data_IF_704445849816
#
_entry.id   IF_704445849816
#
_cell.length_a   1.000
_cell.length_b   1.000
_cell.length_c   1.000
_cell.angle_alpha   90.00
_cell.angle_beta   90.00
_cell.angle_gamma   90.00
#
_symmetry.space_group_name_H-M   'P 1'
#
loop_
_entity.id
_entity.type
_entity.pdbx_description
1 polymer ?
#
# COMPACT_ATOMS: atom_id res chain seq x y z
N UNK A 1 23.48 9.33 1.41
CA UNK A 1 22.94 8.17 1.31
C UNK A 1 23.84 7.10 0.16
N UNK A 2 23.51 6.14 0.74
CA UNK A 2 24.17 5.10 0.22
C UNK A 2 23.37 3.92 -0.25
N UNK A 3 23.17 3.21 -1.21
CA UNK A 3 22.80 2.28 -2.19
C UNK A 3 23.77 1.12 -2.03
N UNK A 4 23.65 -0.07 -1.41
CA UNK A 4 24.03 -1.11 -1.35
C UNK A 4 23.92 -2.48 -1.39
N UNK A 5 24.30 -3.69 -2.16
CA UNK A 5 23.50 -4.54 -2.00
C UNK A 5 24.63 -5.45 -1.53
N UNK A 6 24.22 -6.56 -0.54
CA UNK A 6 25.09 -7.59 0.32
C UNK A 6 25.27 -8.61 -0.70
N UNK A 7 26.45 -9.04 -0.56
CA UNK A 7 27.92 -9.71 -1.57
C UNK A 7 27.01 -11.53 -1.63
N UNK A 8 26.67 -12.00 -0.42
CA UNK A 8 26.39 -13.53 -0.39
C UNK A 8 24.94 -13.70 -0.91
N UNK A 9 24.08 -12.43 0.22
CA UNK A 9 22.21 -13.13 -0.39
C UNK A 9 21.45 -12.16 -1.40
N UNK A 10 22.31 -11.41 -1.84
CA UNK A 10 21.78 -10.48 -3.13
C UNK A 10 21.09 -9.48 -1.84
N UNK A 11 20.75 -9.10 -0.80
CA UNK A 11 19.57 -8.15 -0.21
C UNK A 11 20.05 -6.58 -0.55
N UNK A 12 19.01 -5.85 -1.05
CA UNK A 12 19.83 -4.50 -1.08
C UNK A 12 19.03 -3.25 -0.01
N UNK A 13 20.46 -2.59 0.16
CA UNK A 13 19.61 -1.86 1.64
C UNK A 13 19.95 -0.30 0.97
N UNK A 14 19.16 0.57 1.81
CA UNK A 14 19.60 1.83 1.40
C UNK A 14 19.72 2.26 2.65
N UNK A 15 20.59 3.33 2.46
CA UNK A 15 21.56 3.99 3.97
C UNK A 15 20.94 5.80 3.89
N UNK A 16 20.57 6.03 4.60
CA UNK A 16 20.30 7.73 4.55
C UNK A 16 21.16 8.33 6.32
N UNK A 17 21.97 8.03 6.40
CA UNK A 17 22.91 9.01 7.51
C UNK A 17 22.72 10.21 7.83
N UNK A 18 22.14 10.49 8.51
CA UNK A 18 21.50 11.91 9.02
C UNK A 18 21.80 12.81 10.49
N UNK A 19 21.77 13.54 11.23
CA UNK A 19 21.61 14.00 12.86
C UNK A 19 20.05 13.54 13.63
N UNK A 20 19.38 13.23 12.60
CA UNK A 20 18.06 12.87 12.75
C UNK A 20 17.94 11.53 14.09
N UNK A 21 17.76 12.21 15.42
CA UNK A 21 17.42 11.44 16.41
C UNK A 21 16.69 9.89 16.46
N UNK A 22 15.36 10.26 15.48
CA UNK A 22 14.46 9.49 14.90
C UNK A 22 14.59 8.32 14.03
N UNK A 23 15.32 6.91 14.60
CA UNK A 23 15.70 6.26 13.81
C UNK A 23 15.12 5.59 12.56
N UNK A 24 14.73 5.19 11.96
CA UNK A 24 13.92 4.56 10.93
C UNK A 24 14.61 2.93 10.71
N UNK A 25 14.09 2.03 10.28
CA UNK A 25 14.37 0.81 9.87
C UNK A 25 13.02 0.61 9.23
N UNK A 26 13.36 -0.23 7.91
CA UNK A 26 12.39 -1.01 7.76
C UNK A 26 12.88 -2.22 6.82
N UNK A 27 12.05 -3.37 6.46
CA UNK A 27 12.24 -4.13 5.80
C UNK A 27 11.42 -4.66 5.02
N UNK A 28 11.48 -4.72 3.47
CA UNK A 28 10.40 -4.75 2.35
C UNK A 28 10.64 -5.93 1.71
N UNK A 29 9.66 -6.60 0.87
CA UNK A 29 9.45 -7.41 0.15
C UNK A 29 9.02 -7.61 -0.99
N UNK A 30 8.89 -7.60 -2.34
CA UNK A 30 8.34 -7.91 -3.66
C UNK A 30 7.14 -8.98 -3.30
N UNK A 31 5.61 -8.80 -3.00
CA UNK A 31 4.75 -9.91 -2.81
C UNK A 31 3.66 -9.62 -4.29
N UNK A 32 3.83 -9.91 -5.24
CA UNK A 32 3.00 -9.64 -6.07
C UNK A 32 2.01 -10.96 -5.82
N UNK A 33 0.67 -10.70 -5.82
CA UNK A 33 -0.41 -11.80 -5.49
C UNK A 33 -0.55 -12.31 -6.66
N UNK A 34 -1.02 -13.55 -6.57
CA UNK A 34 -1.22 -14.85 -7.79
C UNK A 34 -2.67 -14.60 -7.77
N UNK A 35 -3.28 -14.57 -6.49
CA UNK A 35 -4.95 -14.20 -6.50
C UNK A 35 -5.19 -13.17 -6.11
N UNK A 36 -6.18 -13.43 -5.10
CA UNK A 36 -6.95 -12.41 -4.44
C UNK A 36 -7.19 -13.41 -2.79
N UNK A 37 -6.60 -13.96 -2.74
CA UNK A 37 -6.55 -14.90 -1.21
C UNK A 37 -6.43 -14.37 -0.41
N UNK A 38 -5.29 -13.10 -0.32
CA UNK A 38 -4.98 -11.97 0.57
C UNK A 38 -3.65 -12.89 1.25
N UNK A 39 -3.02 -13.97 0.56
CA UNK A 39 -2.03 -14.49 1.41
C UNK A 39 -0.74 -13.64 2.13
N UNK A 40 -0.37 -12.24 0.94
CA UNK A 40 0.50 -11.74 1.32
C UNK A 40 -0.11 -11.11 2.63
N UNK A 41 -1.40 -10.23 2.83
CA UNK A 41 -1.86 -10.02 4.07
C UNK A 41 -1.87 -10.51 5.40
N UNK A 42 -2.50 -12.23 5.13
CA UNK A 42 -2.40 -12.77 6.18
C UNK A 42 -0.67 -13.44 6.26
N UNK A 43 0.20 -13.61 5.71
CA UNK A 43 1.54 -13.35 6.02
C UNK A 43 2.12 -12.00 6.93
N UNK A 44 1.61 -10.84 6.07
CA UNK A 44 2.05 -9.78 6.94
C UNK A 44 1.41 -9.74 8.95
N UNK A 45 0.60 -10.33 8.92
CA UNK A 45 0.46 -10.37 10.19
C UNK A 45 0.98 -11.84 10.88
N UNK A 46 1.21 -12.77 10.19
CA UNK A 46 1.02 -14.08 10.97
C UNK A 46 2.80 -13.92 10.95
N UNK A 47 3.99 -13.57 10.44
CA UNK A 47 4.99 -13.52 10.70
C UNK A 47 5.60 -12.62 12.34
N UNK A 48 4.79 -12.30 12.08
CA UNK A 48 4.77 -11.41 13.36
C UNK A 48 3.92 -11.78 14.99
N UNK A 49 3.40 -13.39 14.66
CA UNK A 49 2.76 -14.26 16.28
C UNK A 49 4.18 -15.22 16.66
N UNK A 50 5.79 -14.97 16.29
CA UNK A 50 6.41 -15.79 16.86
C UNK A 50 7.52 -15.99 16.04
N UNK A 51 8.77 -15.70 16.27
CA UNK A 51 9.85 -16.24 15.57
C UNK A 51 10.85 -16.75 16.38
N UNK A 52 11.99 -17.30 15.41
CA UNK A 52 12.96 -18.52 16.16
C UNK A 52 13.64 -18.20 17.23
N UNK A 53 13.41 -16.83 17.69
CA UNK A 53 14.73 -16.09 18.64
C UNK A 53 13.65 -15.55 19.62
N UNK A 54 12.41 -15.18 19.38
CA UNK A 54 10.98 -14.44 20.14
C UNK A 54 10.05 -15.44 19.98
N UNK A 55 9.87 -16.52 20.50
CA UNK A 55 8.76 -17.74 20.98
C UNK A 55 7.61 -17.45 21.52
N UNK A 56 7.07 -16.38 21.76
CA UNK A 56 6.15 -15.69 22.58
C UNK A 56 4.95 -15.84 22.03
N UNK A 57 4.03 -15.93 22.41
CA UNK A 57 2.76 -15.61 21.33
C UNK A 57 2.58 -13.86 21.21
N UNK A 58 2.29 -13.67 20.20
CA UNK A 58 1.91 -11.64 19.50
C UNK A 58 3.28 -10.95 20.13
N UNK A 59 4.83 -11.01 20.04
CA UNK A 59 5.39 -10.34 20.02
C UNK A 59 5.41 -8.69 20.13
N UNK A 60 4.70 -8.51 18.40
CA UNK A 60 4.26 -6.97 18.42
C UNK A 60 3.31 -6.35 19.17
N UNK A 61 2.92 -7.12 19.48
CA UNK A 61 1.39 -6.42 20.77
C UNK A 61 2.24 -6.12 22.36
N UNK A 62 3.55 -6.87 22.69
CA UNK A 62 4.40 -6.74 23.66
C UNK A 62 5.22 -5.46 23.37
N UNK A 63 5.74 -5.26 22.07
CA UNK A 63 6.31 -4.35 21.65
C UNK A 63 5.50 -3.12 21.56
N UNK A 64 4.30 -3.04 21.11
CA UNK A 64 3.41 -2.24 21.44
C UNK A 64 3.28 -1.44 22.81
N UNK A 65 3.30 -2.35 23.95
CA UNK A 65 3.27 -1.80 25.10
C UNK A 65 4.47 -1.57 26.29
N UNK A 66 5.35 -1.77 25.82
CA UNK A 66 6.38 -2.30 26.40
C UNK A 66 7.84 -1.46 25.61
N UNK A 67 7.73 -1.12 24.35
CA UNK A 67 9.02 -0.71 23.81
C UNK A 67 9.00 1.64 24.03
N UNK A 68 9.81 1.60 23.63
CA UNK A 68 10.08 3.74 22.79
C UNK A 68 9.84 3.54 21.72
N UNK A 69 8.92 2.88 20.95
CA UNK A 69 8.66 3.12 19.26
C UNK A 69 8.03 4.49 19.49
N UNK A 70 8.65 4.82 18.39
CA UNK A 70 7.74 6.71 17.58
C UNK A 70 6.73 5.80 16.58
N UNK A 71 7.55 4.85 16.27
CA UNK A 71 6.30 3.90 14.94
C UNK A 71 6.76 2.78 14.76
N UNK A 72 5.45 1.89 14.70
CA UNK A 72 5.50 0.60 15.16
C UNK A 72 4.20 -0.10 14.02
N UNK A 73 4.87 -0.91 13.04
CA UNK A 73 3.59 -1.32 11.91
C UNK A 73 4.10 -2.43 11.25
N UNK A 74 3.18 -3.44 10.47
CA UNK A 74 3.19 -4.00 8.83
C UNK A 74 2.49 -3.48 8.40
N UNK A 75 2.58 -3.35 6.68
CA UNK A 75 2.04 -2.90 5.71
C UNK A 75 1.90 -3.82 4.53
N UNK A 76 0.80 -3.72 3.83
CA UNK A 76 0.33 -4.84 2.79
C UNK A 76 -0.01 -3.63 1.67
N UNK A 77 1.22 -3.59 0.75
CA UNK A 77 0.42 -3.01 -0.49
C UNK A 77 0.46 -3.79 -1.78
N UNK A 78 -0.43 -3.17 -2.58
CA UNK A 78 -0.77 -4.23 -3.75
C UNK A 78 0.31 -5.08 -4.42
N UNK A 79 1.41 -4.80 -3.81
CA UNK A 79 2.76 -5.16 -5.24
C UNK A 79 4.18 -5.43 -3.60
N UNK A 80 3.80 -5.26 -2.49
CA UNK A 80 5.02 -5.50 -1.53
C UNK A 80 4.29 -5.49 -0.25
N UNK A 81 4.80 -5.92 0.86
CA UNK A 81 4.74 -6.09 1.86
C UNK A 81 5.83 -5.11 2.57
N UNK A 82 5.64 -4.54 3.47
CA UNK A 82 6.85 -4.07 4.38
C UNK A 82 6.76 -3.89 6.10
N UNK A 83 7.92 -4.05 6.64
CA UNK A 83 8.00 -4.17 8.01
C UNK A 83 8.59 -2.40 8.64
N UNK A 84 8.18 -1.48 8.99
CA UNK A 84 8.60 -0.54 9.58
C UNK A 84 8.48 -0.55 10.39
N UNK A 85 10.00 0.21 11.63
CA UNK A 85 9.93 0.53 13.35
C UNK A 85 10.51 1.74 13.06
N UNK A 86 10.20 2.68 14.11
CA UNK A 86 11.16 3.91 14.28
C UNK A 86 11.85 4.04 16.01
N UNK A 87 12.26 4.38 16.24
CA UNK A 87 12.62 4.88 17.75
C UNK A 87 13.50 5.71 17.93
N UNK A 88 13.53 6.90 19.06
CA UNK A 88 14.84 7.78 19.08
C UNK A 88 16.12 7.44 20.25
N UNK A 89 15.59 5.62 20.95
CA UNK A 89 16.37 5.28 21.94
C UNK A 89 17.26 4.28 20.79
N UNK A 90 18.36 4.22 21.25
CA UNK A 90 18.91 3.65 20.42
C UNK A 90 19.25 1.88 20.76
N UNK A 91 19.18 1.67 21.97
CA UNK A 91 18.84 0.26 22.23
C UNK A 91 17.84 -0.14 21.87
N UNK A 92 16.32 0.29 22.23
CA UNK A 92 15.15 0.13 21.79
C UNK A 92 15.21 -0.08 19.92
N UNK A 93 15.35 1.04 19.67
CA UNK A 93 15.88 0.38 17.71
C UNK A 93 16.22 -0.54 17.20
N UNK A 94 17.74 -0.94 18.40
CA UNK A 94 17.93 -2.10 17.62
C UNK A 94 17.67 -3.57 18.30
N UNK A 95 16.51 -3.56 19.15
CA UNK A 95 15.55 -4.52 19.72
C UNK A 95 14.71 -4.44 18.72
N UNK A 96 13.63 -3.63 18.05
CA UNK A 96 12.96 -3.73 17.44
C UNK A 96 13.42 -4.23 15.98
N UNK A 97 14.48 -3.74 15.81
CA UNK A 97 14.97 -4.13 14.22
C UNK A 97 15.75 -5.81 14.53
N UNK A 98 16.29 -6.23 15.32
CA UNK A 98 15.97 -7.66 15.69
C UNK A 98 14.52 -8.41 16.12
N UNK A 99 13.67 -8.14 16.57
CA UNK A 99 12.54 -8.75 16.46
C UNK A 99 12.10 -8.94 15.12
N UNK A 100 11.96 -7.71 14.13
CA UNK A 100 11.30 -8.00 12.99
C UNK A 100 12.14 -8.30 11.85
N UNK A 101 13.73 -8.42 11.94
CA UNK A 101 14.75 -9.27 11.72
C UNK A 101 14.48 -10.70 11.16
N UNK A 102 13.84 -10.94 13.08
CA UNK A 102 13.59 -13.10 12.98
C UNK A 102 12.56 -13.14 12.60
N UNK A 103 11.66 -12.05 13.14
CA UNK A 103 9.83 -12.40 12.55
C UNK A 103 9.60 -12.50 10.73
N UNK A 104 10.68 -11.91 10.03
CA UNK A 104 10.37 -12.49 8.60
C UNK A 104 11.01 -12.97 8.06
N UNK A 105 12.52 -13.88 8.95
CA UNK A 105 13.20 -14.92 7.88
C UNK A 105 13.18 -16.08 8.80
N UNK A 106 12.75 -15.97 10.12
CA UNK A 106 12.56 -17.29 10.93
C UNK A 106 11.14 -17.21 12.01
N UNK A 107 9.99 -16.98 11.31
CA UNK A 107 8.77 -16.94 12.05
C UNK A 107 8.42 -18.57 12.40
N UNK A 108 7.58 -18.29 13.49
CA UNK A 108 7.27 -19.65 13.65
C UNK A 108 6.02 -20.28 13.14
N UNK A 109 5.81 -19.74 11.90
CA UNK A 109 4.49 -20.13 11.26
C UNK A 109 5.02 -22.11 10.94
N UNK A 110 6.05 -22.38 10.28
CA UNK A 110 6.46 -23.49 9.77
C UNK A 110 5.89 -24.54 11.08
N UNK A 111 5.79 -24.19 12.38
CA UNK A 111 6.07 -25.18 13.39
C UNK A 111 4.89 -24.67 14.19
N UNK A 112 3.90 -23.90 13.89
CA UNK A 112 2.43 -23.63 14.37
C UNK A 112 1.70 -23.15 13.72
N UNK A 113 0.68 -24.02 12.64
CA UNK A 113 -0.33 -23.89 11.91
C UNK A 113 -1.58 -23.20 12.22
N UNK A 114 -1.65 -23.13 13.86
CA UNK A 114 -3.03 -22.45 13.94
C UNK A 114 -2.57 -21.05 14.37
N UNK A 115 -1.28 -20.45 13.97
CA UNK A 115 -1.22 -18.99 13.65
C UNK A 115 -2.22 -18.44 12.00
N UNK A 116 -1.65 -19.87 11.43
CA UNK A 116 -2.27 -19.88 9.67
C UNK A 116 -4.11 -19.26 10.05
N UNK A 117 -4.73 -20.28 11.10
CA UNK A 117 -5.93 -20.36 11.32
C UNK A 117 -6.35 -19.19 12.15
N UNK A 118 -5.52 -18.51 12.76
CA UNK A 118 -5.92 -16.90 13.84
C UNK A 118 -6.15 -15.91 12.68
N UNK A 119 -5.40 -15.99 12.19
CA UNK A 119 -4.34 -14.67 11.24
C UNK A 119 -5.60 -14.88 10.22
N UNK A 120 -5.80 -15.69 9.55
CA UNK A 120 -6.32 -16.12 7.99
C UNK A 120 -7.66 -16.31 7.85
N UNK A 121 -7.69 -17.68 8.38
CA UNK A 121 -9.53 -18.03 8.25
C UNK A 121 -9.58 -19.07 8.47
N UNK A 122 -10.82 -19.48 9.18
CA UNK A 122 -11.05 -20.96 9.84
C UNK A 122 -12.32 -21.13 10.02
N UNK A 123 -13.01 -22.31 10.44
CA UNK A 123 -14.71 -22.56 10.48
C UNK A 123 -14.70 -22.14 12.26
N UNK A 124 -15.66 -21.69 12.53
CA UNK A 124 -15.99 -21.37 14.01
C UNK A 124 -17.43 -21.69 14.59
N UNK A 125 -17.28 -22.54 15.65
CA UNK A 125 -18.78 -23.03 16.11
C UNK A 125 -18.82 -22.78 17.50
N UNK A 126 -19.57 -22.14 18.14
CA UNK A 126 -19.76 -22.02 19.95
C UNK A 126 -20.33 -23.29 19.97
N UNK A 127 -21.13 -23.58 19.55
CA UNK A 127 -22.24 -24.58 19.83
C UNK A 127 -22.52 -26.42 18.86
N UNK A 128 -22.74 -27.27 19.30
CA UNK A 128 -23.09 -27.93 18.30
C UNK A 128 -23.83 -28.19 17.57
N UNK A 129 -24.76 -27.10 17.92
CA UNK A 129 -25.98 -26.83 16.97
C UNK A 129 -26.07 -25.82 16.21
N UNK A 130 -25.21 -24.83 16.30
CA UNK A 130 -24.79 -23.63 15.69
C UNK A 130 -24.57 -23.93 14.16
N UNK A 131 -24.75 -22.45 13.50
CA UNK A 131 -24.40 -22.59 12.36
C UNK A 131 -23.01 -22.24 11.92
N UNK A 132 -21.91 -23.58 11.01
CA UNK A 132 -20.85 -23.28 11.19
C UNK A 132 -20.36 -21.84 10.65
N UNK A 133 -19.61 -21.04 10.99
CA UNK A 133 -19.33 -19.60 10.53
C UNK A 133 -17.65 -19.52 10.09
N UNK A 134 -17.58 -18.52 9.28
CA UNK A 134 -16.06 -18.13 9.13
C UNK A 134 -15.81 -17.16 9.38
N UNK A 135 -14.55 -17.51 10.22
CA UNK A 135 -13.92 -16.19 11.04
C UNK A 135 -12.21 -16.16 10.87
N UNK A 136 -11.55 -15.20 11.06
CA UNK A 136 -9.95 -15.07 10.98
C UNK A 136 -10.18 -13.77 11.36
N UNK A 137 -8.67 -12.80 11.72
CA UNK A 137 -8.22 -11.73 11.60
C UNK A 137 -8.45 -10.97 10.37
N UNK A 138 -7.98 -11.58 9.01
CA UNK A 138 -7.81 -11.01 8.18
C UNK A 138 -9.21 -11.03 7.38
N UNK A 139 -9.69 -12.25 7.53
CA UNK A 139 -11.23 -12.49 7.29
C UNK A 139 -11.47 -11.43 7.43
N UNK A 140 -11.99 -11.19 8.83
CA UNK A 140 -12.87 -10.57 9.25
C UNK A 140 -12.50 -8.60 8.89
N UNK A 141 -11.57 -8.62 8.75
CA UNK A 141 -10.97 -7.36 8.63
C UNK A 141 -11.18 -6.84 7.33
N UNK A 142 -11.00 -7.77 6.12
CA UNK A 142 -11.48 -7.27 5.14
C UNK A 142 -12.91 -7.34 4.83
N UNK A 143 -13.61 -8.24 5.53
CA UNK A 143 -14.99 -8.22 5.54
C UNK A 143 -15.23 -6.98 5.68
N UNK A 144 -15.14 -6.18 6.54
CA UNK A 144 -15.21 -4.86 7.01
C UNK A 144 -14.62 -3.89 6.12
N UNK A 145 -13.64 -4.09 5.48
CA UNK A 145 -13.49 -3.22 4.24
C UNK A 145 -14.12 -3.12 2.85
N UNK A 146 -14.71 -4.59 2.86
CA UNK A 146 -15.46 -4.51 1.69
C UNK A 146 -16.93 -4.14 1.70
N UNK A 147 -17.29 -3.63 2.93
CA UNK A 147 -18.62 -3.06 3.22
C UNK A 147 -18.36 -1.52 3.04
N UNK A 148 -16.93 -0.93 2.74
CA UNK A 148 -17.84 0.49 2.22
C UNK A 148 -17.42 0.63 0.83
N UNK A 149 -18.17 2.09 0.61
CA UNK A 149 -18.99 2.29 -0.71
C UNK A 149 -17.30 2.62 -1.63
N UNK A 150 -16.63 3.26 -0.83
CA UNK A 150 -15.18 3.85 -1.24
C UNK A 150 -14.40 2.59 -1.63
N UNK A 151 -13.77 1.70 -0.74
CA UNK A 151 -13.15 1.02 -1.20
C UNK A 151 -13.74 0.01 -1.77
N UNK A 152 -15.00 -0.51 -2.05
CA UNK A 152 -15.38 -1.40 -3.56
C UNK A 152 -14.88 -0.38 -4.88
N UNK A 153 -15.06 0.91 -4.66
CA UNK A 153 -14.53 1.70 -5.94
C UNK A 153 -13.43 1.54 -6.00
N UNK A 154 -12.61 2.02 -5.25
CA UNK A 154 -11.04 1.77 -5.51
C UNK A 154 -11.03 0.83 -5.97
N UNK A 155 -11.49 -0.37 -5.28
CA UNK A 155 -10.68 -1.98 -5.79
C UNK A 155 -11.09 -2.14 -7.32
N UNK A 156 -12.42 -1.34 -7.74
CA UNK A 156 -13.18 -1.71 -8.81
C UNK A 156 -12.26 -0.96 -10.17
N UNK A 157 -11.79 0.39 -9.43
CA UNK A 157 -11.07 1.30 -10.18
C UNK A 157 -9.51 0.49 -11.04
N UNK A 158 -9.23 0.03 -9.77
CA UNK A 158 -8.09 -0.83 -9.77
C UNK A 158 -8.04 -1.76 -10.87
N UNK A 159 -8.81 -2.76 -10.37
CA UNK A 159 -8.90 -3.95 -11.14
C UNK A 159 -9.40 -4.03 -12.99
N UNK A 160 -10.18 -2.96 -12.27
CA UNK A 160 -10.95 -2.14 -14.49
C UNK A 160 -9.48 -1.83 -14.82
N UNK A 161 -8.45 -0.96 -14.05
CA UNK A 161 -7.22 -0.16 -15.15
C UNK A 161 -6.32 -1.04 -15.24
N UNK A 162 -6.18 -2.41 -14.31
CA UNK A 162 -4.98 -2.91 -14.93
C UNK A 162 -5.28 -4.53 -14.48
N UNK A 163 -6.17 -5.15 -15.44
CA UNK A 163 -6.78 -6.96 -15.62
C UNK A 163 -5.88 -7.47 -15.88
N UNK A 164 -5.01 -7.44 -16.93
CA UNK A 164 -3.53 -8.46 -17.38
C UNK A 164 -2.33 -8.02 -16.25
N UNK A 165 -2.24 -7.88 -14.90
CA UNK A 165 -1.76 -7.63 -14.37
C UNK A 165 -1.46 -7.96 -12.80
N UNK A 166 -0.99 -8.10 -11.87
CA UNK A 166 -0.56 -8.77 -10.14
C UNK A 166 -2.05 -7.89 -9.73
N UNK A 167 -1.97 -6.19 -10.44
CA UNK A 167 -2.90 -5.43 -9.63
C UNK A 167 -4.65 -6.15 -9.75
N UNK A 168 -4.70 -6.83 -10.69
CA UNK A 168 -6.35 -7.36 -10.84
C UNK A 168 -6.82 -7.94 -9.90
N UNK A 169 -5.84 -8.39 -8.87
CA UNK A 169 -6.02 -9.44 -7.71
C UNK A 169 -6.29 -8.15 -6.34
N UNK A 170 -7.16 -8.90 -5.72
CA UNK A 170 -6.63 -8.08 -4.18
C UNK A 170 -5.64 -8.51 -3.17
N UNK A 171 -4.12 -7.79 -3.35
CA UNK A 171 -3.69 -8.45 -2.10
C UNK A 171 -3.78 -7.90 -0.75
N UNK A 172 -4.98 -7.49 -0.24
CA UNK A 172 -5.34 -7.66 1.33
C UNK A 172 -6.42 -8.91 1.10
N UNK A 173 -6.89 -9.36 0.59
CA UNK A 173 -7.58 -10.52 0.17
C UNK A 173 -9.29 -10.13 -0.02
N UNK A 174 -9.82 -10.66 -0.87
CA UNK A 174 -11.39 -10.94 -1.24
C UNK A 174 -12.19 -11.74 -0.16
N UNK A 175 -13.23 -11.61 0.36
CA UNK A 175 -13.82 -12.23 1.78
C UNK A 175 -14.41 -13.82 0.97
N UNK A 176 -14.93 -14.15 -0.34
CA UNK A 176 -15.12 -14.66 -0.65
C UNK A 176 -13.93 -15.76 -1.61
N UNK A 177 -12.74 -15.25 -1.67
CA UNK A 177 -11.80 -16.17 -2.28
C UNK A 177 -10.62 -16.33 -0.98
N UNK A 178 -10.37 -15.78 0.13
CA UNK A 178 -9.77 -16.42 1.29
C UNK A 178 -9.57 -17.25 1.48
N UNK A 179 -10.93 -17.95 1.74
CA UNK A 179 -11.31 -19.08 2.04
C UNK A 179 -11.07 -20.38 1.71
N UNK A 180 -10.21 -19.83 0.05
CA UNK A 180 -10.08 -21.34 -0.73
C UNK A 180 -8.23 -20.99 -0.64
N UNK A 181 -7.54 -20.62 0.24
CA UNK A 181 -6.42 -20.82 0.62
C UNK A 181 -5.89 -21.48 1.69
N UNK A 182 -5.03 -22.72 1.16
CA UNK A 182 -4.40 -23.42 2.04
C UNK A 182 -2.98 -23.14 2.78
N UNK A 183 -3.07 -23.55 3.97
CA UNK A 183 -1.21 -23.70 4.68
C UNK A 183 -0.67 -24.03 3.96
N UNK A 184 -0.58 -24.85 2.99
CA UNK A 184 0.85 -24.74 2.44
C UNK A 184 0.92 -23.82 1.17
N UNK A 185 -0.13 -23.32 0.29
CA UNK A 185 0.20 -22.00 -0.46
C UNK A 185 0.66 -21.39 0.12
N UNK A 186 0.24 -20.82 1.20
CA UNK A 186 0.83 -19.88 2.65
C UNK A 186 2.15 -19.77 3.38
N UNK A 187 2.36 -21.18 3.49
CA UNK A 187 3.87 -21.46 3.42
C UNK A 187 4.57 -21.26 2.04
N UNK A 188 4.16 -22.11 1.03
CA UNK A 188 4.82 -21.79 -0.61
C UNK A 188 5.21 -20.23 -0.72
N UNK A 189 4.31 -19.27 0.13
CA UNK A 189 4.51 -18.07 -0.66
C UNK A 189 5.73 -17.34 0.38
N UNK A 190 5.94 -17.49 1.40
CA UNK A 190 6.63 -17.54 2.08
C UNK A 190 8.07 -17.32 1.74
N UNK A 191 7.94 -19.32 1.81
CA UNK A 191 9.69 -19.49 0.85
C UNK A 191 9.85 -18.74 -0.08
N UNK A 192 8.76 -18.19 -0.92
CA UNK A 192 9.29 -18.11 -2.22
C UNK A 192 9.94 -16.26 -1.80
N UNK A 193 9.28 -15.52 -1.17
CA UNK A 193 9.09 -13.91 -1.66
C UNK A 193 9.81 -13.69 -0.45
N UNK A 194 9.86 -14.22 0.74
CA UNK A 194 10.76 -13.73 2.38
C UNK A 194 12.39 -14.22 2.10
N UNK A 195 12.85 -13.67 1.55
CA UNK A 195 14.20 -14.48 1.22
C UNK A 195 15.01 -12.91 1.18
N UNK A 196 16.16 -12.69 1.32
CA UNK A 196 17.11 -11.48 1.43
C UNK A 196 17.24 -10.76 -0.08
N UNK A 197 17.54 -12.02 -1.21
CA UNK A 197 17.71 -11.73 -2.21
C UNK A 197 16.23 -10.78 -2.86
N UNK A 198 15.46 -11.16 -2.31
CA UNK A 198 14.11 -9.88 -2.40
C UNK A 198 13.70 -9.21 -1.73
N UNK A 199 14.60 -8.85 -0.78
CA UNK A 199 14.29 -7.74 0.15
C UNK A 199 15.04 -6.41 -0.08
N UNK A 200 14.18 -5.40 0.79
CA UNK A 200 14.93 -3.97 0.45
C UNK A 200 14.70 -3.23 2.02
N UNK A 201 15.97 -3.07 1.95
CA UNK A 201 16.21 -3.00 3.35
C UNK A 201 16.32 -1.42 4.13
N UNK A 202 16.02 -0.85 4.60
CA UNK A 202 16.37 1.03 5.41
C UNK A 202 16.56 1.45 6.15
N UNK A 203 17.65 1.83 5.98
CA UNK A 203 18.10 2.74 7.27
C UNK A 203 18.02 4.23 7.46
N UNK A 204 17.82 4.82 8.13
CA UNK A 204 17.66 6.24 8.55
C UNK A 204 18.04 6.83 9.77
N UNK A 205 18.31 7.90 9.48
CA UNK A 205 18.51 8.39 10.78
C UNK A 205 20.20 8.97 11.60
N UNK A 206 20.70 9.30 12.68
CA UNK A 206 21.33 9.04 13.81
C UNK A 206 22.19 8.09 13.84
N UNK A 207 22.68 7.10 13.86
CA UNK A 207 23.20 5.61 14.03
C UNK A 207 24.54 5.46 13.53
N UNK A 208 25.63 4.15 14.36
CA UNK A 208 26.32 3.77 13.81
C UNK A 208 25.87 2.66 12.18
N UNK A 209 26.05 3.31 11.09
CA UNK A 209 25.64 2.55 10.10
C UNK A 209 26.38 1.35 9.68
N UNK A 210 27.47 1.26 9.91
CA UNK A 210 28.64 0.01 10.02
C UNK A 210 28.23 -1.03 11.23
N UNK A 211 28.14 -0.54 12.49
CA UNK A 211 27.61 -1.54 13.43
C UNK A 211 26.36 -2.14 12.79
N UNK A 212 25.16 -1.19 12.46
CA UNK A 212 24.01 -1.79 11.86
C UNK A 212 24.17 -2.94 10.45
N UNK A 213 25.19 -2.68 9.59
CA UNK A 213 25.53 -2.95 9.11
C UNK A 213 25.85 -4.89 9.35
N UNK A 214 27.04 -4.33 10.24
CA UNK A 214 27.78 -5.73 10.23
C UNK A 214 26.98 -6.90 10.80
N UNK A 215 26.08 -6.22 12.15
CA UNK A 215 24.96 -6.75 12.74
C UNK A 215 24.40 -7.82 12.21
N UNK A 216 23.54 -7.30 10.81
CA UNK A 216 22.69 -7.60 9.99
C UNK A 216 23.05 -8.66 9.66
N UNK A 217 24.44 -8.02 8.80
CA UNK A 217 25.52 -9.52 8.05
C UNK A 217 25.20 -11.16 9.06
N UNK A 218 26.32 -10.72 10.53
CA UNK A 218 26.46 -11.42 11.05
C UNK A 218 25.59 -12.32 11.86
N UNK A 219 24.23 -11.96 11.80
CA UNK A 219 23.07 -12.48 12.73
C UNK A 219 22.42 -12.80 11.36
N UNK A 220 21.85 -12.41 9.77
CA UNK A 220 21.18 -12.69 9.45
C UNK A 220 21.35 -12.94 7.42
N UNK A 221 22.17 -11.98 7.40
CA UNK A 221 22.02 -11.63 5.77
C UNK A 221 23.18 -13.03 5.12
N UNK A 222 24.27 -12.76 6.13
CA UNK A 222 25.29 -14.71 6.16
C UNK A 222 24.43 -15.39 5.73
N UNK A 223 23.65 -16.21 6.65
CA UNK A 223 23.11 -17.58 6.26
C UNK A 223 22.32 -17.93 5.14
N UNK A 224 22.53 -16.56 4.02
CA UNK A 224 21.43 -17.14 2.65
C UNK A 224 22.28 -16.64 2.10
N UNK A 225 22.62 -17.76 0.89
CA UNK A 225 22.77 -17.84 -0.24
C UNK A 225 21.95 -16.86 -1.37
N UNK A 226 22.44 -16.45 -2.22
CA UNK A 226 21.86 -15.43 -3.16
C UNK A 226 21.11 -16.63 -4.31
N UNK A 227 19.97 -15.95 -4.53
CA UNK A 227 19.00 -17.08 -5.32
C UNK A 227 18.35 -15.66 -6.19
N UNK A 228 17.54 -16.31 -7.40
CA UNK A 228 16.86 -15.66 -8.14
C UNK A 228 15.28 -15.54 -7.77
N UNK A 229 14.48 -14.38 -7.54
CA UNK A 229 13.37 -14.89 -7.37
C UNK A 229 12.57 -14.17 -7.97
N UNK A 230 11.47 -14.86 -8.63
CA UNK A 230 10.23 -14.06 -9.32
C UNK A 230 9.65 -13.53 -9.56
N UNK A 231 9.95 -12.25 -8.79
CA UNK A 231 8.60 -11.11 -8.55
C UNK A 231 8.79 -9.62 -9.77
N UNK A 232 8.74 -10.11 -11.16
CA UNK A 232 8.36 -8.95 -12.04
C UNK A 232 6.95 -8.99 -12.15
N UNK A 233 7.29 -7.22 -11.79
CA UNK A 233 6.00 -6.75 -12.30
C UNK A 233 5.49 -6.35 -13.66
N UNK A 234 4.76 -6.57 -14.38
CA UNK A 234 4.59 -6.13 -15.61
C UNK A 234 3.51 -5.02 -15.53
N UNK A 235 3.77 -3.91 -16.71
CA UNK A 235 2.84 -3.25 -17.29
C UNK A 235 1.88 -3.43 -17.83
N UNK A 236 0.31 -3.04 -17.31
CA UNK A 236 -1.05 -3.16 -18.17
C UNK A 236 -0.61 -2.32 -19.41
N UNK A 237 -1.14 -3.07 -20.82
CA UNK A 237 -0.94 -2.55 -21.83
C UNK A 237 -2.06 -1.61 -22.32
N UNK A 238 -2.05 -0.66 -23.06
CA UNK A 238 -2.98 -0.14 -23.50
C UNK A 238 -4.06 -0.30 -24.04
N UNK A 239 -5.58 -0.40 -23.68
CA UNK A 239 -6.55 -0.04 -24.13
C UNK A 239 -6.78 0.33 -25.52
N UNK A 240 -7.34 -0.39 -26.02
CA UNK A 240 -8.13 -0.50 -27.57
C UNK A 240 -8.85 1.19 -27.52
N UNK A 241 -10.08 0.99 -26.74
CA UNK A 241 -11.01 2.00 -26.29
C UNK A 241 -11.33 1.76 -24.72
N UNK A 242 -11.85 3.44 -24.40
CA UNK A 242 -11.84 2.98 -23.22
C UNK A 242 -12.90 1.96 -22.56
N UNK A 243 -12.83 1.46 -21.43
CA UNK A 243 -13.54 0.42 -20.78
C UNK A 243 -14.67 0.71 -20.04
N UNK A 244 -16.12 0.23 -19.75
CA UNK A 244 -17.07 0.77 -18.66
C UNK A 244 -17.07 -0.50 -17.84
N UNK A 245 -17.29 -0.25 -16.90
CA UNK A 245 -17.80 -1.02 -15.75
C UNK A 245 -18.57 -0.17 -14.93
N UNK A 246 -19.75 -1.46 -14.35
CA UNK A 246 -20.38 -1.27 -13.56
C UNK A 246 -20.62 -2.35 -12.07
N UNK A 247 -20.63 -1.61 -10.86
CA UNK A 247 -20.56 -2.44 -9.65
C UNK A 247 -21.78 -1.93 -8.73
N UNK A 248 -22.30 -3.19 -8.54
CA UNK A 248 -23.26 -2.64 -7.30
C UNK A 248 -22.68 -2.55 -5.30
N UNK A 249 -23.00 -1.65 -5.05
CA UNK A 249 -22.35 -2.14 -3.67
C UNK A 249 -24.00 -1.79 -2.42
N UNK A 250 -23.41 -2.33 -1.28
CA UNK A 250 -24.44 -2.82 -0.14
C UNK A 250 -24.38 -1.25 0.37
N UNK A 251 -25.89 -0.82 0.82
CA UNK A 251 -26.33 0.04 1.67
C UNK A 251 -27.45 -0.27 2.59
N UNK A 252 -27.54 0.54 3.76
CA UNK A 252 -28.51 0.12 5.05
C UNK A 252 -29.80 0.58 4.34
N UNK A 253 -30.89 -0.64 4.36
CA UNK A 253 -32.42 -0.23 4.55
C UNK A 253 -32.52 1.08 3.92
N UNK A 254 -32.58 2.15 5.45
CA UNK A 254 -32.94 3.29 5.63
C UNK A 254 -32.12 4.49 4.66
N UNK A 255 -31.00 3.80 3.58
CA UNK A 255 -30.91 4.91 2.69
C UNK A 255 -31.70 4.82 1.28
N UNK A 256 -31.62 6.28 0.91
CA UNK A 256 -32.30 6.61 -0.64
C UNK A 256 -31.21 5.68 -1.98
N UNK A 257 -32.24 4.96 -2.73
CA UNK A 257 -31.72 4.74 -3.92
C UNK A 257 -31.29 5.87 -4.64
N UNK A 258 -31.52 6.75 -4.37
CA UNK A 258 -31.68 8.36 -5.48
C UNK A 258 -30.29 8.90 -5.21
N UNK A 259 -29.62 9.75 -5.69
CA UNK A 259 -28.62 10.36 -5.65
C UNK A 259 -27.45 10.00 -4.64
N UNK A 260 -27.29 7.70 -5.09
CA UNK A 260 -26.46 7.52 -3.92
C UNK A 260 -25.62 6.52 -5.29
N UNK A 261 -25.42 7.35 -6.42
CA UNK A 261 -23.97 6.38 -7.23
C UNK A 261 -22.73 6.80 -7.00
N UNK A 262 -21.77 6.82 -7.12
CA UNK A 262 -20.43 6.91 -7.72
C UNK A 262 -20.10 6.91 -9.18
N UNK A 263 -19.84 7.83 -9.83
CA UNK A 263 -19.69 8.30 -11.01
C UNK A 263 -17.85 8.22 -11.17
N UNK A 264 -17.28 7.58 -11.80
CA UNK A 264 -15.61 7.98 -12.47
C UNK A 264 -15.05 7.64 -13.25
N UNK A 265 -14.06 8.84 -13.35
CA UNK A 265 -13.56 8.35 -15.30
C UNK A 265 -11.75 8.25 -14.32
N UNK A 266 -11.78 7.05 -15.16
CA UNK A 266 -9.86 6.84 -14.31
C UNK A 266 -8.97 6.46 -15.16
N UNK A 267 -7.58 6.55 -15.61
CA UNK A 267 -6.72 6.53 -16.21
C UNK A 267 -5.24 6.28 -15.67
N UNK A 268 -4.59 5.64 -16.29
CA UNK A 268 -3.34 5.46 -16.06
C UNK A 268 -2.26 6.62 -16.32
N UNK A 269 -1.47 6.34 -15.51
CA UNK A 269 -0.65 8.02 -15.54
C UNK A 269 0.87 7.53 -15.75
N UNK A 270 1.40 7.06 -16.72
CA UNK A 270 2.39 6.72 -17.05
C UNK A 270 3.64 5.40 -16.34
N UNK A 271 4.39 5.52 -16.03
CA UNK A 271 5.29 4.68 -15.03
C UNK A 271 6.16 5.34 -13.94
N UNK A 272 5.93 4.64 -12.73
CA UNK A 272 6.57 5.65 -11.02
C UNK A 272 7.88 5.92 -11.61
N UNK A 273 8.51 4.93 -12.73
CA UNK A 273 9.86 5.55 -12.55
C UNK A 273 10.32 7.23 -13.39
N UNK A 274 8.88 7.61 -14.26
CA UNK A 274 9.33 8.76 -14.31
C UNK A 274 8.94 10.06 -13.88
N UNK A 275 10.15 10.01 -13.25
CA UNK A 275 10.02 11.32 -12.32
C UNK A 275 9.59 12.61 -12.38
N UNK A 276 9.60 12.73 -14.20
CA UNK A 276 8.75 14.40 -14.20
C UNK A 276 7.06 13.95 -14.29
N UNK A 277 6.73 12.66 -14.97
CA UNK A 277 4.94 12.69 -14.92
C UNK A 277 4.91 12.30 -13.54
N UNK A 278 5.53 11.72 -12.51
CA UNK A 278 5.31 11.50 -11.13
C UNK A 278 4.75 12.86 -10.44
N UNK A 279 5.75 13.81 -10.53
CA UNK A 279 5.83 14.88 -9.93
C UNK A 279 4.86 15.83 -10.81
N UNK A 280 4.59 15.44 -11.85
CA UNK A 280 3.56 16.56 -12.97
C UNK A 280 2.27 16.52 -12.58
N UNK A 281 1.97 14.86 -12.71
CA UNK A 281 0.81 14.78 -11.78
C UNK A 281 -0.06 15.15 -10.35
N UNK A 282 1.02 15.31 -9.82
CA UNK A 282 0.37 15.73 -8.14
C UNK A 282 0.24 17.31 -8.17
N UNK A 283 1.21 18.09 -9.27
CA UNK A 283 0.81 19.07 -9.23
C UNK A 283 -0.42 19.44 -10.05
N UNK A 284 -0.38 18.70 -11.16
CA UNK A 284 -2.02 18.60 -12.07
C UNK A 284 -2.81 18.04 -11.01
N UNK A 285 -3.06 17.54 -10.18
CA UNK A 285 -4.05 17.07 -9.28
C UNK A 285 -4.26 18.23 -8.22
N UNK A 286 -3.59 19.21 -8.15
CA UNK A 286 -4.12 20.28 -7.31
C UNK A 286 -4.26 20.91 -7.98
N UNK A 287 -3.80 21.71 -9.38
CA UNK A 287 -4.21 22.47 -9.87
C UNK A 287 -5.73 22.40 -10.50
N UNK A 288 -5.96 21.23 -11.01
CA UNK A 288 -7.20 20.78 -11.63
C UNK A 288 -8.49 20.52 -10.71
N UNK A 289 -7.99 19.60 -9.38
CA UNK A 289 -9.10 18.97 -8.67
C UNK A 289 -8.98 19.62 -7.29
N UNK A 290 -8.11 19.07 -6.74
CA UNK A 290 -7.92 19.51 -5.22
C UNK A 290 -7.74 21.09 -4.65
N UNK A 291 -7.38 21.50 -5.35
CA UNK A 291 -7.19 23.16 -4.80
C UNK A 291 -8.69 23.25 -4.43
N UNK A 292 -9.05 25.12 -3.83
CA UNK A 292 -9.90 25.41 -4.14
C UNK A 292 -10.44 26.36 -4.80
N UNK A 293 -11.83 25.89 -5.66
CA UNK A 293 -12.18 26.55 -6.43
C UNK A 293 -11.49 26.18 -8.46
N UNK A 294 -10.96 24.88 -7.64
CA UNK A 294 -10.01 23.95 -9.21
C UNK A 294 -10.83 24.24 -9.97
N UNK A 295 -10.56 24.13 -11.63
CA UNK A 295 -11.57 24.48 -12.50
C UNK A 295 -12.30 23.03 -12.80
N UNK A 296 -12.16 21.86 -12.81
CA UNK A 296 -12.61 20.55 -12.96
C UNK A 296 -13.21 20.39 -12.12
N UNK A 297 -13.01 20.42 -10.66
CA UNK A 297 -13.80 20.23 -9.51
C UNK A 297 -15.35 20.95 -9.45
N UNK A 298 -14.77 22.74 -9.59
CA UNK A 298 -15.32 23.59 -9.61
C UNK A 298 -16.82 23.31 -10.86
N UNK A 299 -16.48 22.95 -12.31
CA UNK A 299 -17.79 23.06 -13.40
C UNK A 299 -18.07 21.67 -13.24
N UNK A 300 -17.57 20.63 -11.96
CA UNK A 300 -18.91 19.40 -12.11
C UNK A 300 -19.70 19.78 -11.00
N UNK A 301 -19.35 20.25 -9.62
CA UNK A 301 -20.33 21.35 -8.70
C UNK A 301 -21.45 22.01 -9.42
N UNK A 302 -21.00 23.17 -10.40
CA UNK A 302 -21.86 23.86 -10.70
C UNK A 302 -22.66 23.16 -11.65
N UNK A 303 -22.83 22.06 -12.11
CA UNK A 303 -23.69 21.39 -12.96
C UNK A 303 -24.29 20.28 -12.09
N UNK A 304 -23.84 19.87 -10.45
CA UNK A 304 -24.56 19.20 -9.88
C UNK A 304 -24.96 18.08 -10.07
N UNK A 305 -23.52 17.47 -10.64
CA UNK A 305 -23.58 16.49 -10.87
C UNK A 305 -23.01 15.41 -10.05
N UNK A 306 -22.66 15.77 -8.53
CA UNK A 306 -22.68 15.12 -7.16
C UNK A 306 -22.91 15.98 -6.45
N UNK A 307 -22.84 15.35 -4.86
CA UNK A 307 -21.99 16.44 -3.93
C UNK A 307 -20.79 16.53 -3.34
N UNK A 308 -20.26 15.87 -3.57
CA UNK A 308 -18.69 16.15 -3.66
C UNK A 308 -17.87 15.55 -5.19
N UNK A 309 -16.94 16.16 -5.30
CA UNK A 309 -15.75 15.61 -6.55
C UNK A 309 -14.81 16.08 -5.51
N UNK A 310 -13.82 14.91 -6.43
CA UNK A 310 -12.57 15.14 -5.47
C UNK A 310 -11.81 14.00 -6.48
N UNK A 311 -10.69 13.91 -6.86
CA UNK A 311 -9.73 13.36 -7.61
C UNK A 311 -8.64 12.59 -6.86
N UNK A 312 -8.19 11.39 -7.32
CA UNK A 312 -7.08 10.64 -5.99
C UNK A 312 -6.12 10.48 -7.32
N UNK A 313 -4.67 10.84 -7.47
CA UNK A 313 -3.49 10.43 -8.14
C UNK A 313 -2.65 9.35 -7.00
N UNK A 314 -3.26 8.03 -6.89
CA UNK A 314 -2.40 6.61 -6.66
C UNK A 314 -1.24 6.73 -7.47
N UNK A 315 0.10 6.95 -6.52
CA UNK A 315 1.38 6.73 -7.17
C UNK A 315 2.08 5.70 -6.59
N UNK A 316 1.66 4.94 -5.61
CA UNK A 316 2.41 3.97 -4.86
C UNK A 316 2.34 2.47 -5.59
N UNK A 317 1.88 2.29 -7.04
CA UNK A 317 2.09 0.91 -7.87
C UNK A 317 3.49 1.65 -8.54
N UNK A 318 3.38 0.04 -9.81
CA UNK A 318 4.24 0.30 -11.16
C UNK A 318 3.83 0.93 -11.86
N UNK A 319 2.31 1.08 -11.96
CA UNK A 319 1.83 2.05 -12.93
C UNK A 319 0.34 3.28 -11.90
N UNK A 320 1.75 4.41 -11.85
CA UNK A 320 0.18 5.28 -11.14
C UNK A 320 -0.99 5.41 -12.16
N UNK A 321 -2.30 5.80 -11.66
CA UNK A 321 -3.05 6.54 -12.01
C UNK A 321 -3.89 7.58 -11.34
N UNK A 322 -4.65 8.23 -12.19
CA UNK A 322 -5.25 9.43 -11.74
C UNK A 322 -7.06 8.94 -12.05
N UNK A 323 -7.71 9.25 -11.14
CA UNK A 323 -8.95 9.25 -11.03
C UNK A 323 -9.82 10.59 -10.68
N UNK A 324 -10.94 10.68 -11.23
CA UNK A 324 -12.21 12.08 -11.07
C UNK A 324 -13.34 11.70 -10.48
N UNK A 325 -13.51 11.51 -9.52
CA UNK A 325 -14.95 10.97 -8.98
C UNK A 325 -15.78 11.77 -8.42
N UNK A 326 -17.01 11.94 -8.73
CA UNK A 326 -18.35 12.08 -8.23
C UNK A 326 -18.80 11.10 -7.46
N UNK A 327 -19.00 12.23 -6.15
CA UNK A 327 -19.99 10.97 -4.72
C UNK A 327 -21.30 11.00 -4.69
N UNK A 328 -22.06 10.75 -4.37
CA UNK A 328 -23.57 11.26 -4.58
C UNK A 328 -24.54 11.62 -5.55
N UNK A 329 -23.95 11.23 -6.76
CA UNK A 329 -24.43 11.14 -8.13
C UNK A 329 -25.64 10.78 -8.12
N UNK A 330 -26.27 10.95 -9.32
CA UNK A 330 -27.59 10.00 -10.16
C UNK A 330 -26.35 8.99 -11.39
N UNK A 331 -27.35 8.11 -11.79
CA UNK A 331 -26.13 7.07 -12.75
C UNK A 331 -26.84 7.26 -14.06
N UNK A 332 -28.04 8.08 -14.13
CA UNK A 332 -28.36 9.14 -15.28
C UNK A 332 -27.79 10.10 -15.87
N UNK A 333 -26.48 10.26 -14.89
CA UNK A 333 -25.63 12.01 -15.26
C UNK A 333 -24.61 11.65 -15.70
N UNK A 334 -23.86 10.13 -16.00
CA UNK A 334 -23.19 9.60 -16.74
C UNK A 334 -22.21 10.41 -17.81
N UNK A 335 -23.02 10.20 -18.66
CA UNK A 335 -22.35 10.70 -20.00
C UNK A 335 -22.49 12.55 -19.55
N UNK A 336 -23.20 13.10 -18.83
CA UNK A 336 -22.78 14.96 -18.45
C UNK A 336 -21.61 14.69 -17.34
N UNK A 337 -21.25 14.09 -16.85
CA UNK A 337 -20.22 13.66 -16.10
C UNK A 337 -19.14 13.91 -16.94
N UNK A 338 -19.06 13.00 -18.15
CA UNK A 338 -17.63 12.81 -18.84
C UNK A 338 -17.80 14.14 -20.06
N UNK A 339 -18.70 14.14 -20.29
CA UNK A 339 -18.46 15.22 -21.04
C UNK A 339 -18.11 16.70 -20.22
N UNK A 340 -18.49 16.94 -19.57
CA UNK A 340 -18.15 18.41 -19.10
C UNK A 340 -16.42 18.11 -18.56
N UNK A 341 -15.93 16.86 -18.13
CA UNK A 341 -13.72 16.58 -17.66
C UNK A 341 -13.40 16.80 -19.17
N UNK A 342 -14.27 16.44 -20.27
CA UNK A 342 -13.26 16.43 -21.42
C UNK A 342 -14.22 17.66 -22.18
N UNK A 343 -14.84 18.57 -22.13
CA UNK A 343 -14.91 19.92 -22.24
C UNK A 343 -14.02 21.01 -21.56
N UNK A 344 -14.00 20.70 -20.01
CA UNK A 344 -13.33 21.15 -19.60
C UNK A 344 -11.50 21.09 -19.54
N UNK A 345 -10.83 20.17 -19.43
CA UNK A 345 -10.07 19.05 -20.47
C UNK A 345 -9.53 20.04 -21.41
N UNK A 346 -10.23 20.25 -22.69
CA UNK A 346 -10.07 20.52 -23.99
C UNK A 346 -9.83 22.32 -23.74
N UNK A 347 -10.81 22.96 -22.86
CA UNK A 347 -10.78 24.19 -22.37
C UNK A 347 -9.46 24.31 -21.97
N UNK A 348 -8.95 24.18 -21.16
CA UNK A 348 -7.39 24.21 -20.62
C UNK A 348 -6.41 23.93 -21.20
N UNK A 349 -6.62 22.99 -22.40
CA UNK A 349 -5.57 22.50 -23.21
C UNK A 349 -5.25 23.84 -24.07
N UNK A 350 -6.50 24.28 -24.41
CA UNK A 350 -6.46 25.75 -25.40
C UNK A 350 -5.72 26.79 -24.55
N UNK A 351 -6.87 27.31 -23.63
CA UNK A 351 -6.39 28.48 -23.14
C UNK A 351 -4.91 28.65 -22.18
N UNK A 352 -4.17 27.53 -21.76
CA UNK A 352 -3.88 27.08 -20.58
C UNK A 352 -4.25 27.15 -19.06
N UNK A 353 -3.21 26.65 -18.38
CA UNK A 353 -3.64 26.21 -16.75
C UNK A 353 -3.20 28.15 -16.35
N UNK A 354 -4.19 27.88 -15.49
CA UNK A 354 -3.81 29.22 -14.61
C UNK A 354 -2.42 29.29 -13.81
N UNK A 355 -1.71 30.62 -14.32
CA UNK A 355 -0.40 30.23 -13.73
C UNK A 355 0.14 30.48 -12.36
N UNK A 356 -1.25 30.90 -11.51
CA UNK A 356 -0.71 31.52 -10.06
C UNK A 356 -1.86 30.16 -9.42
N UNK A 357 -2.44 29.35 -9.92
CA UNK A 357 -2.71 28.07 -9.65
C UNK A 357 -1.90 27.36 -9.55
N UNK A 358 -0.95 26.96 -10.47
CA UNK A 358 0.34 26.46 -11.02
C UNK A 358 1.31 26.40 -9.86
N UNK A 359 1.97 27.32 -9.93
CA UNK A 359 2.44 28.04 -8.82
C UNK A 359 2.01 28.19 -7.48
N UNK A 360 1.03 28.24 -7.02
CA UNK A 360 0.61 27.60 -5.89
C UNK A 360 0.51 25.87 -5.74
N UNK A 361 0.73 25.34 -6.45
CA UNK A 361 0.94 24.04 -6.35
C UNK A 361 2.68 23.42 -6.06
N UNK A 362 3.36 24.13 -7.15
CA UNK A 362 4.66 24.12 -6.68
C UNK A 362 5.08 24.35 -5.66
N UNK A 363 4.58 25.62 -5.01
CA UNK A 363 5.32 26.27 -3.88
C UNK A 363 4.55 25.17 -2.66
N UNK A 364 2.86 24.32 -3.05
CA UNK A 364 2.72 23.81 -2.15
C UNK A 364 3.27 22.41 -1.75
N UNK A 365 3.92 21.82 -3.09
CA UNK A 365 4.61 20.33 -2.78
C UNK A 365 5.80 21.07 -2.66
N UNK A 366 6.48 21.86 -2.99
CA UNK A 366 8.09 22.29 -2.63
C UNK A 366 7.69 21.95 -1.07
N UNK A 367 6.92 23.39 -0.73
CA UNK A 367 7.17 23.15 0.98
C UNK A 367 7.14 22.15 1.56
N UNK A 368 5.91 21.32 1.08
CA UNK A 368 6.04 19.68 1.62
C UNK A 368 7.25 18.76 1.66
N UNK A 369 7.63 18.93 0.69
CA UNK A 369 8.73 18.03 0.37
C UNK A 369 10.15 18.85 1.50
N UNK A 370 10.08 20.34 1.50
CA UNK A 370 11.32 20.99 2.08
C UNK A 370 11.15 20.85 3.58
N UNK A 371 9.71 20.82 4.61
CA UNK A 371 9.32 20.62 5.95
C UNK A 371 9.43 19.66 6.03
N UNK A 372 8.70 18.59 5.31
CA UNK A 372 9.22 17.18 5.49
C UNK A 372 8.01 16.81 7.08
N UNK A 373 7.17 18.08 7.14
CA UNK A 373 6.22 17.85 8.24
C UNK A 373 5.09 16.61 8.31
N UNK A 374 5.32 15.88 8.10
CA UNK A 374 4.23 14.58 8.37
C UNK A 374 3.09 14.17 9.96
N UNK A 375 3.20 15.27 10.43
CA UNK A 375 2.27 15.50 11.92
C UNK A 375 3.37 14.30 12.72
N UNK A 376 2.48 13.24 12.50
CA UNK A 376 2.46 11.99 13.42
C UNK A 376 3.59 11.25 13.26
N UNK A 377 3.92 10.67 11.93
CA UNK A 377 4.72 9.82 11.64
C UNK A 377 6.08 10.75 10.84
N UNK A 378 6.82 9.93 11.69
CA UNK A 378 8.77 10.46 11.18
C UNK A 378 8.50 10.22 10.06
N UNK A 379 9.54 11.69 9.97
CA UNK A 379 9.73 11.96 8.68
C UNK A 379 10.92 10.73 7.69
N UNK A 380 12.07 10.56 8.29
CA UNK A 380 12.44 9.04 7.43
C UNK A 380 11.73 8.10 7.47
N UNK A 381 10.60 7.83 7.95
CA UNK A 381 9.43 6.55 7.63
C UNK A 381 9.01 6.90 6.20
N UNK A 382 8.89 8.55 6.00
CA UNK A 382 8.05 8.86 4.78
C UNK A 382 8.96 8.94 3.90
N UNK A 383 10.17 9.42 3.90
CA UNK A 383 11.12 9.35 2.75
C UNK A 383 11.29 8.02 2.57
N UNK A 384 11.45 6.78 3.51
CA UNK A 384 11.29 5.45 3.58
C UNK A 384 10.21 4.35 2.22
N UNK A 385 9.14 5.62 2.38
CA UNK A 385 8.02 5.05 1.82
C UNK A 385 8.07 5.20 0.39
N UNK A 386 8.36 6.71 0.33
CA UNK A 386 8.36 7.29 -1.00
C UNK A 386 9.49 6.58 -2.12
N UNK A 387 11.02 6.67 -1.07
CA UNK A 387 11.75 5.54 -1.77
C UNK A 387 11.52 4.26 -2.40
N UNK A 388 10.38 3.16 -1.55
CA UNK A 388 10.21 1.96 -1.92
C UNK A 388 9.29 2.08 -3.15
N UNK A 389 8.85 2.90 -3.23
CA UNK A 389 7.77 3.17 -4.61
C UNK A 389 8.50 3.41 -5.97
N UNK A 390 9.66 3.98 -6.33
CA UNK A 390 10.31 3.74 -7.32
C UNK A 390 11.25 2.61 -7.52
N UNK A 391 12.07 2.15 -5.89
CA UNK A 391 13.40 1.43 -5.89
C UNK A 391 13.00 0.41 -6.25
N UNK A 392 11.73 -0.26 -6.22
CA UNK A 392 10.81 -1.47 -5.94
C UNK A 392 11.27 -2.17 -7.83
N UNK A 393 11.16 -1.58 -8.24
CA UNK A 393 10.85 -1.62 -9.89
C UNK A 393 12.39 -1.55 -10.33
#
# INVERSE_FOLDING_TARGET
>A
GYLLRHKKSGARIALLSNEDENKVFYIGFKTPPADSTGVAHILEHSVLEGSKEFPVKDPFIELVKGSMNTFLNAMTYPDKTMYPVASCNDKDFANLMHVYMDAVFYPDIYKQPNIFYQEGWHYEMENASDELKLNGVVYNEMKGAFSSPDDVLDREIVRNLFPDTVYANESGGDPDVIPNLTYEQFLDFHRKYYHPANSYIYLYGNMDMVERLNWMDEHYLSHFEKIDVEANISLQEPFAAPREAVKPYSITENEPLEHNTYLTCSMTAGDVLNREEYIAFQILDYALCSSQGAPLKQALLDAGIGEDIYSDYDNGTRQPYFSIVAKNADASRKEEFLRIIDETLEKLVAEGLDQKRLQAGLNYYEFKYREADYGIFPAGLMYGLQVMDSWLY
#
